data_IF_202813663192
#
_entry.id   IF_202813663192
#
_cell.length_a   1.000
_cell.length_b   1.000
_cell.length_c   1.000
_cell.angle_alpha   90.00
_cell.angle_beta   90.00
_cell.angle_gamma   90.00
#
_symmetry.space_group_name_H-M   'P 1'
#
loop_
_entity.id
_entity.type
_entity.pdbx_description
1 polymer ?
#
# COMPACT_ATOMS: atom_id res chain seq x y z
N UNK A 1 -9.29 10.51 46.13
CA UNK A 1 -8.11 10.39 45.00
C UNK A 1 -8.55 11.21 44.06
N UNK A 2 -7.16 11.90 42.98
CA UNK A 2 -7.69 12.51 41.68
C UNK A 2 -7.33 10.95 40.74
N UNK A 3 -8.42 10.57 40.59
CA UNK A 3 -7.64 9.64 38.99
C UNK A 3 -6.67 10.14 38.25
N UNK A 4 -5.67 9.86 37.96
CA UNK A 4 -5.00 10.32 37.06
C UNK A 4 -5.73 10.15 35.63
N UNK A 5 -6.59 11.37 35.27
CA UNK A 5 -7.28 11.57 33.55
C UNK A 5 -6.42 10.77 32.59
N UNK A 6 -6.38 9.68 32.02
CA UNK A 6 -5.75 9.11 31.35
C UNK A 6 -5.23 10.16 30.11
N UNK A 7 -3.13 9.75 30.34
CA UNK A 7 -2.92 11.03 29.66
C UNK A 7 -2.94 10.73 27.82
N UNK A 8 -3.56 9.99 27.41
CA UNK A 8 -3.69 9.36 26.52
C UNK A 8 -5.22 9.38 25.76
N UNK A 9 -5.16 10.13 24.58
CA UNK A 9 -6.67 10.11 24.07
C UNK A 9 -7.26 8.55 23.99
N UNK A 10 -8.29 7.83 23.89
CA UNK A 10 -8.90 6.72 23.74
C UNK A 10 -9.58 6.90 22.32
N UNK A 11 -9.72 7.73 21.65
CA UNK A 11 -10.23 8.01 19.91
C UNK A 11 -9.79 6.61 19.20
N UNK A 12 -8.42 6.20 19.57
CA UNK A 12 -8.40 4.82 18.95
C UNK A 12 -7.67 4.08 19.64
N UNK A 13 -8.15 2.68 20.22
CA UNK A 13 -7.63 1.62 21.06
C UNK A 13 -5.95 1.04 20.79
N UNK A 14 -5.74 0.86 22.00
CA UNK A 14 -4.18 0.30 21.83
C UNK A 14 -4.42 -1.02 20.66
N UNK A 15 -5.07 -1.47 20.73
CA UNK A 15 -5.07 -3.10 19.88
C UNK A 15 -5.64 -2.44 18.26
N UNK A 16 -5.24 -1.35 18.02
CA UNK A 16 -5.04 -0.99 16.49
C UNK A 16 -3.61 -0.80 15.96
N UNK A 17 -3.09 -0.89 16.77
CA UNK A 17 -1.42 -0.86 16.85
C UNK A 17 -0.99 -2.36 16.14
N UNK A 18 -1.62 -3.54 16.54
CA UNK A 18 -1.43 -5.20 16.36
C UNK A 18 -2.67 -5.31 15.44
N UNK A 19 -3.79 -5.02 15.07
CA UNK A 19 -4.81 -5.85 14.19
C UNK A 19 -4.75 -5.07 12.79
N UNK A 20 -4.35 -4.08 13.04
CA UNK A 20 -4.76 -2.74 11.57
C UNK A 20 -3.53 -3.11 10.67
N UNK A 21 -1.94 -3.25 11.28
CA UNK A 21 -1.24 -3.47 10.59
C UNK A 21 -1.30 -4.92 10.10
N UNK A 22 -1.95 -5.96 10.51
CA UNK A 22 -1.74 -7.52 10.67
C UNK A 22 -3.11 -7.57 9.53
N UNK A 23 -4.07 -6.50 9.53
CA UNK A 23 -5.20 -6.73 8.60
C UNK A 23 -4.46 -6.02 7.30
N UNK A 24 -3.89 -4.85 7.09
CA UNK A 24 -3.23 -4.62 5.93
C UNK A 24 -2.49 -5.55 5.62
N UNK A 25 -1.17 -6.42 6.13
CA UNK A 25 -0.57 -7.83 5.45
C UNK A 25 -1.62 -8.93 5.15
N UNK A 26 -2.49 -9.18 6.15
CA UNK A 26 -3.33 -10.45 5.29
C UNK A 26 -4.67 -10.08 4.26
N UNK A 27 -4.97 -8.39 4.07
CA UNK A 27 -5.44 -8.62 3.07
C UNK A 27 -4.53 -8.40 1.59
N UNK A 28 -2.93 -7.81 1.91
CA UNK A 28 -2.23 -8.06 0.51
C UNK A 28 -2.34 -9.27 0.39
N UNK A 29 -1.73 -9.90 0.82
CA UNK A 29 -1.76 -12.01 0.72
C UNK A 29 -2.71 -11.80 -0.09
N UNK A 30 -3.99 -12.09 0.81
CA UNK A 30 -5.53 -12.93 0.39
C UNK A 30 -5.99 -11.75 -1.27
N UNK A 31 -5.44 -10.58 -1.34
CA UNK A 31 -5.24 -10.11 -2.98
C UNK A 31 -4.63 -10.67 -3.47
N UNK A 32 -3.34 -11.21 -3.32
CA UNK A 32 -2.77 -11.58 -4.36
C UNK A 32 -3.16 -13.43 -4.58
N UNK A 33 -3.49 -13.86 -3.67
CA UNK A 33 -3.70 -15.41 -3.87
C UNK A 33 -5.16 -15.21 -4.51
N UNK A 34 -6.05 -14.07 -4.47
CA UNK A 34 -7.15 -13.85 -5.18
C UNK A 34 -6.75 -13.46 -6.96
N UNK A 35 -6.02 -12.97 -6.87
CA UNK A 35 -5.54 -12.27 -8.27
C UNK A 35 -5.11 -13.54 -8.62
N UNK A 36 -3.96 -14.86 -8.64
CA UNK A 36 -3.85 -15.94 -8.75
C UNK A 36 -4.69 -16.64 -9.71
N UNK A 37 -5.99 -16.96 -8.76
CA UNK A 37 -7.28 -17.49 -8.82
C UNK A 37 -7.69 -17.30 -9.72
N UNK A 38 -8.19 -15.74 -10.22
CA UNK A 38 -8.65 -15.56 -11.30
C UNK A 38 -7.96 -15.41 -12.61
N UNK A 39 -6.71 -15.86 -12.71
CA UNK A 39 -5.77 -16.02 -14.02
C UNK A 39 -4.54 -14.78 -13.51
N UNK A 40 -4.70 -14.54 -12.89
CA UNK A 40 -3.42 -13.26 -13.18
C UNK A 40 -2.32 -13.27 -11.87
N UNK A 41 -1.81 -14.48 -11.95
CA UNK A 41 -0.60 -14.71 -11.21
C UNK A 41 0.23 -13.61 -11.02
N UNK A 42 1.21 -13.11 -11.85
CA UNK A 42 2.24 -12.11 -11.84
C UNK A 42 1.78 -10.85 -12.15
N UNK A 43 1.63 -9.57 -11.12
CA UNK A 43 1.00 -8.79 -11.31
C UNK A 43 2.53 -7.78 -11.38
N UNK A 44 2.37 -6.68 -12.33
CA UNK A 44 3.26 -5.81 -12.67
C UNK A 44 3.93 -4.81 -11.38
N UNK A 45 2.61 -4.56 -10.89
CA UNK A 45 2.56 -3.99 -9.40
C UNK A 45 3.72 -4.41 -8.30
N UNK A 46 4.26 -5.36 -8.54
CA UNK A 46 4.94 -6.00 -6.89
C UNK A 46 6.15 -6.53 -7.84
N UNK A 47 7.28 -5.62 -9.24
CA UNK A 47 8.50 -5.64 -10.09
C UNK A 47 9.26 -4.72 -9.21
N UNK A 48 9.57 -5.10 -8.30
CA UNK A 48 10.41 -4.44 -7.37
C UNK A 48 12.01 -3.61 -7.84
N UNK A 49 12.37 -4.81 -9.24
CA UNK A 49 13.19 -3.89 -10.57
C UNK A 49 12.57 -3.56 -11.01
N UNK A 50 11.40 -3.00 -11.25
CA UNK A 50 10.90 -2.49 -12.19
C UNK A 50 10.82 -3.32 -13.52
N UNK A 51 10.19 -2.82 -14.73
CA UNK A 51 9.79 -3.62 -15.73
C UNK A 51 10.01 -2.80 -17.17
N UNK A 52 10.24 -3.13 -18.43
CA UNK A 52 10.48 -2.66 -19.17
C UNK A 52 9.44 -3.25 -20.48
N UNK A 53 9.41 -2.64 -21.46
CA UNK A 53 8.39 -2.69 -22.49
C UNK A 53 8.42 -4.27 -23.31
N UNK A 54 9.41 -4.67 -23.47
CA UNK A 54 9.34 -6.45 -23.83
C UNK A 54 8.87 -7.16 -22.25
N UNK A 55 9.49 -6.78 -21.45
CA UNK A 55 8.05 -7.52 -20.22
C UNK A 55 6.97 -6.97 -20.43
N UNK A 56 6.40 -6.02 -20.44
CA UNK A 56 5.00 -5.76 -20.79
C UNK A 56 4.59 -6.95 -21.71
N UNK A 57 5.42 -6.53 -22.98
CA UNK A 57 4.92 -7.40 -23.94
C UNK A 57 4.72 -8.76 -24.24
N UNK A 58 5.50 -9.41 -23.23
CA UNK A 58 5.70 -10.50 -23.14
C UNK A 58 5.07 -11.40 -21.88
N UNK A 59 4.25 -10.54 -20.81
CA UNK A 59 3.44 -10.45 -19.60
C UNK A 59 1.98 -10.58 -20.72
N UNK A 60 1.79 -9.77 -21.25
CA UNK A 60 0.50 -8.94 -22.04
C UNK A 60 0.15 -10.30 -23.12
N UNK A 61 1.03 -10.96 -23.78
CA UNK A 61 1.00 -11.61 -24.44
C UNK A 61 0.45 -13.05 -24.24
N UNK A 62 1.54 -13.34 -23.12
CA UNK A 62 0.83 -14.34 -21.66
C UNK A 62 -0.31 -14.54 -21.32
N UNK A 63 -1.05 -13.55 -21.61
CA UNK A 63 -2.38 -13.19 -20.63
C UNK A 63 -3.59 -13.51 -21.62
N UNK A 64 -3.02 -12.57 -22.91
CA UNK A 64 -3.92 -13.00 -23.66
C UNK A 64 -5.32 -11.69 -23.60
N UNK A 65 -6.55 -11.86 -24.39
CA UNK A 65 -7.68 -10.78 -24.02
C UNK A 65 -7.75 -10.74 -23.01
N UNK A 66 -8.64 -12.35 -22.64
CA UNK A 66 -9.12 -12.58 -21.02
C UNK A 66 -8.43 -12.47 -20.01
N UNK A 67 -7.53 -12.26 -20.02
CA UNK A 67 -6.84 -12.25 -18.47
C UNK A 67 -6.20 -10.97 -18.22
N UNK A 68 -6.11 -9.89 -19.86
CA UNK A 68 -5.81 -8.61 -19.55
C UNK A 68 -7.22 -7.79 -19.17
N UNK A 69 -8.39 -8.30 -19.67
CA UNK A 69 -9.68 -7.93 -19.18
C UNK A 69 -10.11 -8.06 -17.83
N UNK A 70 -9.62 -9.23 -17.04
CA UNK A 70 -9.56 -9.50 -15.80
C UNK A 70 -8.61 -8.92 -14.73
N UNK A 71 -7.41 -8.41 -15.60
CA UNK A 71 -6.82 -7.25 -14.82
C UNK A 71 -7.57 -6.38 -14.80
N UNK A 72 -7.81 -5.38 -15.58
CA UNK A 72 -7.90 -4.66 -15.79
C UNK A 72 -9.51 -3.72 -14.99
N UNK A 73 -10.07 -4.86 -15.10
CA UNK A 73 -11.58 -4.46 -14.83
C UNK A 73 -11.87 -5.05 -12.88
N UNK A 74 -10.78 -6.09 -12.86
CA UNK A 74 -10.95 -6.64 -11.18
C UNK A 74 -9.82 -6.86 -10.16
N UNK A 75 -8.57 -6.76 -10.92
CA UNK A 75 -7.41 -7.03 -10.21
C UNK A 75 -7.27 -5.13 -9.60
N UNK A 76 -6.97 -4.88 -10.85
CA UNK A 76 -6.62 -2.91 -10.83
C UNK A 76 -7.55 -2.37 -9.66
N UNK A 77 -8.55 -2.39 -10.00
CA UNK A 77 -9.93 -1.75 -9.05
C UNK A 77 -9.69 -2.43 -7.22
N UNK A 78 -9.28 -3.41 -7.61
CA UNK A 78 -9.24 -4.32 -6.14
C UNK A 78 -8.08 -3.77 -5.45
N UNK A 79 -6.61 -3.98 -6.23
CA UNK A 79 -5.39 -3.35 -5.52
C UNK A 79 -5.67 -1.43 -5.35
N UNK A 80 -6.27 -0.93 -6.07
CA UNK A 80 -7.19 0.25 -5.52
C UNK A 80 -7.95 0.85 -4.33
N UNK A 81 -8.26 -0.31 -4.28
CA UNK A 81 -9.05 -0.65 -2.89
C UNK A 81 -8.26 -0.82 -1.80
N UNK A 82 -7.38 -1.83 -1.96
CA UNK A 82 -6.61 -2.03 -0.84
C UNK A 82 -5.80 -1.18 -0.68
N UNK A 83 -4.79 0.12 -1.58
CA UNK A 83 -4.88 1.29 -1.63
C UNK A 83 -5.33 2.03 -0.36
N UNK A 84 -6.47 2.36 -0.50
CA UNK A 84 -7.42 3.24 0.46
C UNK A 84 -7.30 2.84 1.51
N UNK A 85 -7.12 1.00 1.89
CA UNK A 85 -7.17 0.62 2.81
C UNK A 85 -6.07 0.80 3.93
N UNK A 86 -4.99 0.39 3.42
CA UNK A 86 -3.72 0.60 4.16
C UNK A 86 -3.40 2.18 4.27
N UNK A 87 -3.74 3.29 3.13
CA UNK A 87 -3.33 5.10 3.41
C UNK A 87 -4.18 5.58 4.15
N UNK A 88 -5.29 4.61 4.29
CA UNK A 88 -5.92 5.54 6.08
C UNK A 88 -5.29 4.27 7.34
N UNK A 89 -5.49 3.72 7.18
CA UNK A 89 -4.14 2.60 8.41
C UNK A 89 -2.94 3.60 8.36
N UNK A 90 -2.59 3.89 7.42
CA UNK A 90 -1.94 5.53 8.03
C UNK A 90 -1.72 6.40 8.53
N UNK A 91 -2.65 7.04 7.84
CA UNK A 91 -3.29 8.09 8.75
C UNK A 91 -3.67 8.02 9.83
N UNK A 92 -4.44 7.14 10.34
CA UNK A 92 -5.21 6.61 11.54
C UNK A 92 -4.14 6.60 12.14
N UNK A 93 -2.86 5.62 12.00
CA UNK A 93 -1.48 5.65 12.54
C UNK A 93 -1.22 6.79 13.59
N UNK A 94 -0.79 7.78 11.98
CA UNK A 94 -0.28 9.41 12.72
C UNK A 94 -1.35 9.92 13.62
N UNK A 95 -2.79 10.32 13.58
CA UNK A 95 -3.05 10.62 14.04
C UNK A 95 -3.34 9.57 15.83
N UNK A 96 -2.99 8.52 15.30
CA UNK A 96 -3.53 7.90 17.26
C UNK A 96 -2.07 8.11 17.78
N UNK A 97 -1.06 7.92 17.14
CA UNK A 97 0.58 8.53 17.89
C UNK A 97 0.15 9.86 18.41
N UNK A 98 0.15 10.77 17.72
CA UNK A 98 -0.32 12.17 17.97
C UNK A 98 -1.11 12.80 18.86
N UNK A 99 -2.06 11.98 19.09
CA UNK A 99 -3.20 12.01 20.14
C UNK A 99 -2.64 11.50 21.65
N UNK A 100 -1.88 10.85 21.07
CA UNK A 100 -0.86 9.82 22.69
C UNK A 100 0.28 10.70 23.06
N UNK A 101 0.63 11.72 22.58
CA UNK A 101 1.42 12.92 22.86
C UNK A 101 3.18 12.51 22.09
N UNK A 102 3.19 11.86 21.04
CA UNK A 102 4.07 11.36 20.27
C UNK A 102 4.46 12.58 19.17
N UNK A 103 5.38 13.14 18.86
CA UNK A 103 6.10 14.51 18.14
C UNK A 103 5.57 14.24 16.70
N UNK A 104 5.18 15.36 16.03
CA UNK A 104 4.07 14.71 14.88
C UNK A 104 5.37 14.23 13.38
N UNK A 105 6.35 13.96 13.66
CA UNK A 105 7.27 13.88 12.35
C UNK A 105 7.62 12.69 12.98
N UNK A 106 7.94 12.13 14.31
CA UNK A 106 8.25 10.26 14.95
C UNK A 106 6.84 9.82 14.15
N UNK A 107 5.14 10.32 13.95
CA UNK A 107 4.57 9.78 13.89
C UNK A 107 4.12 9.89 12.29
N UNK A 108 5.24 10.98 11.60
CA UNK A 108 4.22 10.40 10.49
C UNK A 108 5.73 9.44 9.39
N UNK A 109 6.82 9.52 10.42
CA UNK A 109 7.63 8.24 9.91
C UNK A 109 7.16 6.84 9.93
N UNK A 110 5.69 6.99 11.12
CA UNK A 110 5.41 5.14 11.51
C UNK A 110 4.01 5.18 10.58
N UNK A 111 3.59 6.03 10.13
CA UNK A 111 2.57 5.88 9.17
C UNK A 111 2.31 6.46 7.92
N UNK A 112 3.42 7.75 7.60
CA UNK A 112 3.57 8.09 6.40
C UNK A 112 4.10 7.49 5.23
N UNK A 113 4.78 6.32 5.10
CA UNK A 113 4.99 5.27 3.95
C UNK A 113 3.70 4.59 3.43
N UNK A 114 2.60 4.34 4.46
CA UNK A 114 1.19 3.73 3.75
C UNK A 114 0.91 5.05 3.22
N UNK A 115 0.71 6.42 4.05
CA UNK A 115 0.17 7.07 3.75
C UNK A 115 0.39 7.31 2.24
N UNK A 116 1.41 7.84 1.48
CA UNK A 116 2.10 8.56 0.52
C UNK A 116 2.20 7.12 -0.39
N UNK A 117 2.80 5.64 0.30
CA UNK A 117 2.57 4.67 -0.66
C UNK A 117 1.08 4.86 -1.72
N UNK A 118 0.04 4.64 -0.54
CA UNK A 118 -1.33 4.79 -1.11
C UNK A 118 -1.79 5.72 -2.66
N UNK A 119 -0.75 6.81 -2.15
CA UNK A 119 -1.08 7.86 -3.77
C UNK A 119 -0.59 7.28 -4.93
N UNK A 120 0.68 6.99 -4.82
CA UNK A 120 1.88 6.16 -5.45
C UNK A 120 1.05 4.99 -5.76
N UNK A 121 0.34 4.09 -5.37
CA UNK A 121 -0.40 2.83 -5.92
C UNK A 121 -1.58 3.05 -6.77
N UNK A 122 -2.30 4.64 -6.37
CA UNK A 122 -3.48 4.94 -7.73
C UNK A 122 -2.77 5.07 -8.40
N UNK A 123 -1.53 6.20 -8.41
CA UNK A 123 -1.18 6.51 -9.89
C UNK A 123 -0.45 5.63 -10.77
N UNK A 124 -0.15 4.10 -9.94
CA UNK A 124 0.05 3.37 -10.84
C UNK A 124 -0.24 2.25 -11.02
N UNK A 125 -1.33 2.22 -10.48
CA UNK A 125 -2.89 1.58 -11.01
C UNK A 125 -3.39 1.94 -12.25
N UNK A 126 -3.49 3.55 -12.10
CA UNK A 126 -3.98 4.10 -13.35
C UNK A 126 -3.13 4.04 -14.64
N UNK A 127 -1.73 4.04 -14.41
CA UNK A 127 -0.40 3.78 -15.40
C UNK A 127 -0.66 2.20 -15.80
N UNK A 128 -1.00 1.35 -15.28
CA UNK A 128 -1.09 -0.16 -15.86
C UNK A 128 -2.47 -0.28 -16.53
N UNK A 129 -3.37 0.29 -15.85
CA UNK A 129 -4.85 0.58 -16.29
C UNK A 129 -4.41 1.11 -18.04
N UNK A 130 -3.49 2.46 -18.49
CA UNK A 130 -3.16 2.76 -19.68
C UNK A 130 -2.49 1.64 -20.39
N UNK A 131 -1.80 1.26 -20.09
CA UNK A 131 -0.97 0.01 -20.55
C UNK A 131 -1.87 -0.83 -21.13
N UNK A 132 -2.73 -1.16 -20.39
CA UNK A 132 -3.59 -2.62 -20.84
C UNK A 132 -4.70 -1.77 -22.03
N UNK A 133 -5.15 -0.62 -21.85
CA UNK A 133 -6.06 0.22 -22.35
C UNK A 133 -5.47 0.21 -24.03
N UNK A 134 -4.22 0.54 -24.28
CA UNK A 134 -3.14 0.64 -25.30
C UNK A 134 -2.40 0.05 -25.86
N UNK A 135 -2.79 -1.43 -25.76
CA UNK A 135 -1.74 -2.65 -25.53
C UNK A 135 -2.58 -3.12 -26.85
N UNK A 136 -1.79 -3.41 -27.98
CA UNK A 136 -0.31 -3.66 -27.98
C UNK A 136 0.38 -2.14 -28.34
N UNK A 137 0.24 -1.62 -28.69
CA UNK A 137 0.68 -0.01 -28.77
C UNK A 137 1.12 0.82 -27.91
N UNK A 138 2.05 0.17 -27.01
CA UNK A 138 2.49 0.72 -25.87
C UNK A 138 3.73 1.68 -26.19
N UNK A 139 3.63 3.12 -25.64
CA UNK A 139 4.68 4.04 -25.20
C UNK A 139 5.76 4.21 -24.51
N UNK A 140 7.24 3.71 -24.79
CA UNK A 140 8.01 3.52 -23.67
C UNK A 140 8.30 4.20 -22.76
N UNK A 141 7.57 5.66 -22.92
CA UNK A 141 7.44 6.72 -21.70
C UNK A 141 6.80 6.25 -20.75
N UNK A 142 5.44 5.87 -21.40
CA UNK A 142 4.72 5.61 -20.58
C UNK A 142 4.62 4.00 -19.45
N UNK A 143 5.58 3.09 -20.03
CA UNK A 143 5.90 1.89 -19.47
C UNK A 143 7.14 2.58 -17.93
N UNK A 144 7.77 3.51 -18.55
CA UNK A 144 9.27 3.60 -18.06
C UNK A 144 8.15 4.78 -16.51
N UNK A 145 7.31 5.92 -16.89
CA UNK A 145 6.57 6.30 -16.09
C UNK A 145 6.18 4.62 -15.01
N UNK A 146 5.17 4.42 -15.38
CA UNK A 146 4.63 3.06 -14.43
C UNK A 146 5.52 2.01 -13.69
N UNK A 147 6.37 1.81 -14.49
CA UNK A 147 7.92 0.96 -13.93
C UNK A 147 8.19 1.85 -12.48
N UNK A 148 8.68 3.32 -12.54
CA UNK A 148 9.30 3.89 -11.76
C UNK A 148 8.32 4.48 -10.45
N UNK A 149 6.80 4.36 -10.90
CA UNK A 149 5.82 4.89 -10.05
C UNK A 149 5.66 3.24 -9.07
N UNK A 150 6.03 2.07 -9.68
CA UNK A 150 5.89 1.31 -8.51
C UNK A 150 6.91 1.04 -7.82
N UNK A 151 8.08 1.33 -8.16
CA UNK A 151 9.26 1.34 -7.40
C UNK A 151 9.08 2.25 -6.24
N UNK A 152 8.69 3.37 -6.26
CA UNK A 152 8.52 4.22 -5.40
C UNK A 152 7.21 4.31 -4.43
N UNK A 153 6.34 3.37 -4.92
CA UNK A 153 5.41 2.60 -4.11
C UNK A 153 5.57 1.69 -3.13
N UNK A 154 6.58 0.62 -3.79
CA UNK A 154 6.92 -0.70 -3.21
C UNK A 154 7.92 -0.11 -1.80
N UNK A 155 8.63 1.24 -2.09
CA UNK A 155 9.34 1.67 -1.39
C UNK A 155 8.92 2.17 0.04
N UNK A 156 8.31 2.81 -0.50
CA UNK A 156 7.59 3.34 0.78
C UNK A 156 6.52 2.61 1.56
N UNK A 157 5.58 1.62 0.58
CA UNK A 157 4.59 0.68 1.52
C UNK A 157 5.76 -0.75 2.54
N UNK A 158 6.56 -0.40 1.86
CA UNK A 158 7.71 -1.46 3.21
C UNK A 158 8.37 -0.29 4.01
N UNK A 159 8.49 1.34 3.87
CA UNK A 159 9.00 1.74 4.83
C UNK A 159 7.24 2.11 5.90
N UNK A 160 6.14 1.95 5.20
CA UNK A 160 5.24 1.99 6.22
C UNK A 160 5.01 0.40 7.14
N UNK A 161 5.32 -0.60 6.37
CA UNK A 161 5.61 -1.84 7.38
C UNK A 161 6.38 -1.56 8.43
N UNK A 162 7.60 -1.05 8.51
CA UNK A 162 8.39 -0.91 9.42
C UNK A 162 8.40 0.09 10.20
N UNK A 163 7.47 1.11 9.36
CA UNK A 163 6.82 2.45 10.04
C UNK A 163 5.94 1.37 11.33
N UNK A 164 4.61 1.25 10.85
CA UNK A 164 3.85 0.32 11.57
C UNK A 164 4.76 -0.64 12.81
N UNK A 165 5.60 -1.19 13.04
CA UNK A 165 6.37 -1.99 13.85
C UNK A 165 6.74 -1.13 14.76
N UNK A 166 7.09 -0.08 14.32
CA UNK A 166 7.83 1.10 15.35
C UNK A 166 6.19 1.53 15.75
N UNK A 167 5.68 1.43 15.23
CA UNK A 167 4.14 2.19 15.97
C UNK A 167 4.09 1.91 17.14
N UNK A 168 3.37 0.33 16.90
CA UNK A 168 3.56 -0.48 17.82
C UNK A 168 4.57 -0.37 19.30
N UNK A 169 5.68 -0.62 19.14
CA UNK A 169 6.54 -0.61 19.97
C UNK A 169 6.21 0.58 20.63
N UNK A 170 6.04 2.07 19.82
CA UNK A 170 6.08 3.21 20.49
C UNK A 170 4.21 3.01 21.25
N UNK A 171 3.68 2.96 20.68
CA UNK A 171 2.20 2.75 21.40
C UNK A 171 2.05 2.32 22.54
N UNK A 172 2.81 0.92 22.77
CA UNK A 172 2.97 0.32 24.15
C UNK A 172 4.05 1.28 25.38
N UNK A 173 5.30 2.00 24.84
CA UNK A 173 6.08 2.49 25.69
C UNK A 173 5.42 3.43 26.65
N UNK A 174 5.46 3.30 28.21
CA UNK A 174 5.29 4.94 29.04
C UNK A 174 5.88 6.09 28.07
N UNK A 175 5.44 6.82 27.77
CA UNK A 175 5.80 8.34 27.85
C UNK A 175 6.87 8.51 28.84
N UNK A 176 7.65 8.91 28.77
CA UNK A 176 8.54 9.49 29.52
C UNK A 176 8.21 10.77 30.51
N UNK A 177 7.23 11.20 31.92
CA UNK A 177 7.20 12.62 32.11
C UNK A 177 8.37 13.16 32.68
#
# INVERSE_FOLDING_TARGET
MIDPAPLYSDAIPLAFFAWAPVGVMLFFWLAGLWASRAGVPRLLENDWNGFTVADVHKLFDAYGETRRRIYRNRVLPADVAFAFFYGIVGALTIYALVSRGQPLWLAALCGGGWLLGALFDVAENLSVARLLDTYPEIAERDVAFASRVTQIKLVLFSLGTLGAVAAAWLAWRPLAI
#
